data_IF_933696394829
#
_entry.id   IF_933696394829
#
_cell.length_a   1.000
_cell.length_b   1.000
_cell.length_c   1.000
_cell.angle_alpha   90.00
_cell.angle_beta   90.00
_cell.angle_gamma   90.00
#
_symmetry.space_group_name_H-M   'P 1'
#
loop_
_entity.id
_entity.type
_entity.pdbx_description
1 polymer ?
#
# COMPACT_ATOMS: atom_id res chain seq x y z
N UNK A 1 -52.30 -14.25 -53.03
CA UNK A 1 -52.73 -14.84 -53.42
C UNK A 1 -52.11 -15.69 -55.06
N UNK A 2 -52.23 -16.81 -55.95
CA UNK A 2 -52.29 -17.98 -55.17
C UNK A 2 -50.86 -18.79 -54.58
N UNK A 3 -51.43 -20.13 -53.92
CA UNK A 3 -52.26 -21.08 -53.60
C UNK A 3 -51.31 -21.98 -54.89
N UNK A 4 -51.43 -23.57 -54.62
CA UNK A 4 -51.75 -24.48 -54.14
C UNK A 4 -50.85 -25.62 -54.24
N UNK A 5 -50.70 -26.96 -54.05
CA UNK A 5 -50.41 -27.96 -54.31
C UNK A 5 -50.61 -29.30 -53.30
N UNK A 6 -51.55 -29.78 -52.47
CA UNK A 6 -52.07 -30.81 -52.63
C UNK A 6 -51.16 -32.08 -51.87
N UNK A 7 -51.89 -32.63 -51.37
CA UNK A 7 -51.39 -34.06 -50.40
C UNK A 7 -51.46 -35.67 -50.15
N UNK A 8 -51.29 -36.24 -49.55
CA UNK A 8 -51.70 -37.72 -49.26
C UNK A 8 -50.78 -38.35 -47.95
N UNK A 9 -51.72 -38.71 -46.48
CA UNK A 9 -52.62 -39.59 -46.08
C UNK A 9 -51.26 -40.53 -45.86
N UNK A 10 -51.02 -41.42 -44.94
CA UNK A 10 -51.70 -41.89 -43.81
C UNK A 10 -51.46 -43.44 -43.74
N UNK A 11 -51.87 -44.49 -42.26
CA UNK A 11 -51.86 -44.12 -41.24
C UNK A 11 -50.84 -45.35 -40.33
N UNK A 12 -51.24 -44.76 -39.07
CA UNK A 12 -50.95 -45.67 -37.55
C UNK A 12 -51.31 -47.09 -37.53
N UNK A 13 -51.17 -48.01 -36.59
CA UNK A 13 -50.70 -48.01 -35.56
C UNK A 13 -49.75 -48.95 -34.99
N UNK A 14 -49.07 -49.07 -33.08
CA UNK A 14 -49.27 -49.65 -32.37
C UNK A 14 -48.50 -50.13 -31.14
N UNK A 15 -48.85 -49.70 -30.51
CA UNK A 15 -48.24 -50.57 -29.07
C UNK A 15 -47.82 -51.54 -28.99
N UNK A 16 -46.98 -52.23 -28.20
CA UNK A 16 -47.04 -52.28 -26.60
C UNK A 16 -45.52 -53.00 -25.84
N UNK A 17 -44.75 -52.56 -25.11
CA UNK A 17 -44.95 -53.01 -23.69
C UNK A 17 -44.02 -54.19 -23.42
N UNK A 18 -43.37 -54.40 -22.43
CA UNK A 18 -42.69 -55.15 -21.07
C UNK A 18 -41.19 -55.54 -21.27
N UNK A 19 -40.46 -55.31 -20.06
CA UNK A 19 -40.82 -54.50 -18.61
C UNK A 19 -39.97 -54.36 -17.54
N UNK A 20 -40.41 -54.36 -16.65
CA UNK A 20 -39.73 -54.14 -14.84
C UNK A 20 -38.65 -53.76 -14.66
N UNK A 21 -38.61 -52.98 -13.51
CA UNK A 21 -39.06 -53.48 -12.45
C UNK A 21 -38.82 -51.49 -11.29
N UNK A 22 -39.61 -51.93 -10.46
CA UNK A 22 -39.56 -50.96 -9.20
C UNK A 22 -39.88 -49.28 -9.29
N UNK A 23 -40.93 -49.02 -8.24
CA UNK A 23 -41.33 -47.94 -7.79
C UNK A 23 -41.23 -47.74 -6.13
N UNK A 24 -41.63 -47.09 -5.19
CA UNK A 24 -41.48 -45.67 -5.32
C UNK A 24 -40.82 -45.02 -3.76
N UNK A 25 -40.63 -43.66 -3.64
CA UNK A 25 -40.79 -43.20 -2.72
C UNK A 25 -39.61 -41.99 -2.10
N UNK A 26 -39.57 -41.09 -1.03
CA UNK A 26 -39.66 -39.87 -1.29
C UNK A 26 -38.40 -38.92 -0.05
N UNK A 27 -38.15 -37.63 -0.29
CA UNK A 27 -37.86 -36.30 0.77
C UNK A 27 -37.01 -36.22 0.29
N UNK A 28 -37.00 -34.64 1.16
CA UNK A 28 -35.93 -33.46 0.72
C UNK A 28 -34.46 -33.52 1.42
N UNK A 29 -33.73 -33.49 1.52
CA UNK A 29 -32.17 -33.37 2.05
C UNK A 29 -31.30 -32.14 1.63
N UNK A 30 -31.49 -30.78 2.57
CA UNK A 30 -30.69 -29.99 2.90
C UNK A 30 -29.09 -29.83 1.95
N UNK A 31 -28.67 -29.22 0.86
CA UNK A 31 -27.40 -29.01 0.46
C UNK A 31 -26.23 -29.00 1.03
N UNK A 32 -25.82 -29.15 1.59
CA UNK A 32 -24.33 -28.83 2.78
C UNK A 32 -24.11 -26.99 2.22
N UNK A 33 -23.94 -26.65 3.58
CA UNK A 33 -23.23 -25.29 3.43
C UNK A 33 -21.79 -25.46 2.68
N UNK A 34 -21.87 -24.09 2.04
CA UNK A 34 -20.21 -24.62 1.18
C UNK A 34 -19.73 -23.23 2.37
N UNK A 35 -18.74 -23.80 3.10
CA UNK A 35 -18.04 -23.17 4.08
C UNK A 35 -17.08 -22.19 3.04
N UNK A 36 -17.33 -20.85 3.20
CA UNK A 36 -16.46 -19.86 2.78
C UNK A 36 -15.42 -19.73 3.62
N UNK A 37 -14.08 -20.30 2.50
CA UNK A 37 -12.53 -19.99 3.28
C UNK A 37 -13.08 -18.39 3.32
N UNK A 38 -12.05 -18.21 4.40
CA UNK A 38 -11.87 -16.71 4.79
C UNK A 38 -10.66 -16.19 3.80
N UNK A 39 -11.79 -15.20 2.94
CA UNK A 39 -10.93 -14.60 2.23
C UNK A 39 -9.35 -13.38 2.53
N UNK A 40 -8.22 -14.08 1.88
CA UNK A 40 -7.36 -13.50 2.09
C UNK A 40 -7.40 -12.12 2.18
N UNK A 41 -7.37 -11.41 3.36
CA UNK A 41 -7.30 -9.79 3.50
C UNK A 41 -6.83 -9.20 2.65
N UNK A 42 -6.72 -8.38 2.40
CA UNK A 42 -5.78 -7.64 1.07
C UNK A 42 -4.82 -7.07 2.30
N UNK A 43 -3.54 -6.33 2.43
CA UNK A 43 -2.35 -5.65 3.46
C UNK A 43 -3.06 -4.54 3.89
N UNK A 44 -3.86 -3.80 3.01
CA UNK A 44 -4.54 -1.94 3.27
C UNK A 44 -5.62 -2.83 4.33
N UNK A 45 -6.39 -3.72 3.82
CA UNK A 45 -7.94 -4.30 4.26
C UNK A 45 -7.01 -4.77 5.98
N UNK A 46 -6.00 -5.69 6.37
CA UNK A 46 -5.48 -5.56 7.20
C UNK A 46 -4.51 -4.56 8.01
N UNK A 47 -4.24 -3.43 7.53
CA UNK A 47 -4.23 -2.07 8.28
C UNK A 47 -5.36 -1.57 8.69
N UNK A 48 -6.37 -1.66 8.26
CA UNK A 48 -7.33 -1.32 8.99
C UNK A 48 -8.06 -1.90 9.70
N UNK A 49 -8.10 -3.06 9.69
CA UNK A 49 -8.11 -4.78 10.80
C UNK A 49 -7.57 -4.22 11.75
N UNK A 50 -6.50 -3.84 12.17
CA UNK A 50 -5.47 -3.28 13.30
C UNK A 50 -5.99 -2.23 13.53
N UNK A 51 -6.44 -0.97 12.67
CA UNK A 51 -6.61 0.26 13.21
C UNK A 51 -7.58 -0.20 14.67
N UNK A 52 -8.97 -1.01 13.87
CA UNK A 52 -10.31 -1.25 14.43
C UNK A 52 -10.03 -1.98 15.76
N UNK A 53 -9.00 -2.42 15.52
CA UNK A 53 -8.82 -4.09 16.77
C UNK A 53 -7.90 -2.92 17.67
N UNK A 54 -7.21 -1.73 17.56
CA UNK A 54 -6.57 -0.96 18.48
C UNK A 54 -7.41 -0.13 19.06
N UNK A 55 -8.65 0.50 17.95
CA UNK A 55 -9.91 1.19 18.45
C UNK A 55 -10.73 0.70 19.19
N UNK A 56 -10.96 -0.94 19.09
CA UNK A 56 -11.83 -2.03 20.02
C UNK A 56 -11.37 -2.02 21.11
N UNK A 57 -9.52 -1.92 21.42
CA UNK A 57 -9.26 -2.71 22.44
C UNK A 57 -9.46 -1.45 23.52
N UNK A 58 -9.37 0.11 23.20
CA UNK A 58 -9.37 0.86 23.73
C UNK A 58 -11.08 1.62 24.02
N UNK A 59 -11.67 0.87 23.94
CA UNK A 59 -13.82 1.32 23.97
C UNK A 59 -13.91 1.81 25.18
N UNK A 60 -13.58 1.68 26.07
CA UNK A 60 -13.94 1.61 27.49
C UNK A 60 -12.72 2.52 28.44
N UNK A 61 -12.00 3.27 27.60
CA UNK A 61 -11.25 4.57 28.01
C UNK A 61 -11.92 5.63 28.56
N UNK A 62 -11.57 6.70 29.43
CA UNK A 62 -12.63 7.68 29.46
C UNK A 62 -12.85 8.29 28.68
N UNK A 63 -12.27 8.37 27.72
CA UNK A 63 -12.11 9.12 26.31
C UNK A 63 -12.34 7.99 25.41
N UNK A 64 -12.77 8.35 23.96
CA UNK A 64 -12.61 7.62 23.37
C UNK A 64 -11.45 7.70 22.32
N UNK A 65 -11.47 6.68 21.23
CA UNK A 65 -10.42 6.62 20.17
C UNK A 65 -10.55 7.62 19.03
N UNK A 66 -9.52 8.24 18.59
CA UNK A 66 -9.49 9.16 17.83
C UNK A 66 -8.89 8.92 16.39
N UNK A 67 -9.22 8.64 15.45
CA UNK A 67 -8.51 7.69 13.94
C UNK A 67 -8.05 9.07 13.31
N UNK A 68 -6.58 8.92 12.40
CA UNK A 68 -6.21 10.40 12.00
C UNK A 68 -5.63 9.40 10.90
N UNK A 69 -6.19 9.16 9.75
CA UNK A 69 -6.43 9.02 8.14
C UNK A 69 -5.32 9.98 7.63
N UNK A 70 -4.11 9.49 7.36
CA UNK A 70 -2.82 9.99 6.55
C UNK A 70 -2.82 9.53 5.11
N UNK A 71 -3.19 8.47 4.93
CA UNK A 71 -2.82 7.83 3.69
C UNK A 71 -3.68 8.70 2.45
N UNK A 72 -4.85 9.09 2.61
CA UNK A 72 -6.18 9.66 1.97
C UNK A 72 -5.36 10.96 1.73
N UNK A 73 -4.67 11.82 2.65
CA UNK A 73 -4.37 13.14 2.24
C UNK A 73 -2.62 13.15 3.18
N UNK A 74 -1.49 12.71 2.32
CA UNK A 74 -0.32 12.43 2.73
C UNK A 74 0.21 13.73 2.79
N UNK A 75 1.16 13.74 4.20
CA UNK A 75 1.82 15.57 4.74
C UNK A 75 3.77 15.45 3.97
N UNK A 76 3.83 15.63 3.30
CA UNK A 76 5.12 15.82 3.09
C UNK A 76 5.45 14.12 1.98
N UNK A 77 4.12 13.63 1.66
CA UNK A 77 4.88 12.37 1.16
C UNK A 77 4.23 10.99 2.38
N UNK A 78 4.15 11.39 3.66
CA UNK A 78 4.03 10.79 4.59
C UNK A 78 2.83 10.08 4.66
N UNK A 79 2.63 9.13 4.87
CA UNK A 79 1.44 7.89 4.98
C UNK A 79 1.43 6.94 6.45
N UNK A 80 0.75 7.22 6.85
CA UNK A 80 0.11 6.33 7.92
C UNK A 80 -1.24 6.18 8.52
N UNK A 81 -2.47 5.36 9.16
CA UNK A 81 -2.75 5.55 10.22
C UNK A 81 -2.92 5.98 11.74
N UNK A 82 -3.09 7.01 12.31
CA UNK A 82 -2.95 7.36 13.78
C UNK A 82 -3.99 6.59 14.53
N UNK A 83 -4.00 6.19 15.30
CA UNK A 83 -5.32 6.14 15.90
C UNK A 83 -4.94 6.37 17.93
N UNK A 84 -5.55 7.56 17.54
CA UNK A 84 -5.19 8.05 19.83
C UNK A 84 -5.85 7.65 20.11
N UNK A 85 -5.10 6.88 21.38
CA UNK A 85 -6.17 6.37 22.12
C UNK A 85 -5.89 6.95 24.07
N UNK A 86 -6.78 6.59 24.74
CA UNK A 86 -6.71 7.47 26.30
C UNK A 86 -6.74 6.25 27.43
N UNK A 87 -5.94 5.38 27.38
CA UNK A 87 -5.37 4.85 28.67
C UNK A 87 -5.61 5.56 29.81
N UNK A 88 -6.49 5.33 31.02
CA UNK A 88 -6.56 6.27 31.91
C UNK A 88 -6.10 7.98 31.78
N UNK A 89 -7.00 7.95 30.33
CA UNK A 89 -7.40 9.62 30.08
C UNK A 89 -6.31 9.70 29.65
N UNK A 90 -4.86 9.06 29.59
CA UNK A 90 -3.64 9.68 28.83
C UNK A 90 -4.12 9.59 27.18
N UNK A 91 -3.49 10.57 26.34
CA UNK A 91 -3.17 10.44 25.46
C UNK A 91 -2.01 9.76 24.76
N UNK A 92 -2.17 8.61 24.07
CA UNK A 92 -1.14 7.80 23.36
C UNK A 92 -1.61 7.88 22.17
N UNK A 93 -0.58 8.05 20.69
CA UNK A 93 -0.43 7.95 19.62
C UNK A 93 0.08 6.37 18.87
N UNK A 94 -0.55 5.67 18.59
CA UNK A 94 -0.81 4.03 18.05
C UNK A 94 -0.47 4.60 16.51
N UNK A 95 1.18 4.38 16.22
CA UNK A 95 1.02 4.63 14.16
C UNK A 95 0.89 3.37 13.87
N UNK A 96 0.00 2.73 12.97
CA UNK A 96 -0.30 1.96 12.45
C UNK A 96 0.28 2.25 10.73
N UNK A 97 1.05 1.42 10.43
CA UNK A 97 2.00 1.77 9.14
C UNK A 97 2.01 0.18 8.21
N UNK A 98 2.00 0.42 6.66
CA UNK A 98 2.27 -0.88 6.18
C UNK A 98 3.80 -1.21 6.10
N UNK A 99 4.37 -1.69 5.45
CA UNK A 99 6.03 -2.13 5.50
C UNK A 99 6.61 -1.06 5.00
N UNK A 100 5.84 -0.80 3.36
CA UNK A 100 6.81 0.16 2.61
C UNK A 100 6.16 1.65 3.67
N UNK A 101 5.10 2.14 3.84
CA UNK A 101 4.94 3.17 5.03
C UNK A 101 6.14 3.22 6.05
N UNK A 102 6.28 2.55 6.53
CA UNK A 102 7.45 2.13 7.41
C UNK A 102 8.68 2.72 6.86
N UNK A 103 9.38 2.00 6.07
CA UNK A 103 10.69 2.61 5.20
C UNK A 103 10.70 3.20 4.70
N UNK A 104 9.64 3.83 4.07
CA UNK A 104 9.96 5.05 3.89
C UNK A 104 10.13 6.07 4.73
N UNK A 105 8.76 6.21 5.64
CA UNK A 105 9.57 6.63 6.68
C UNK A 105 11.03 6.87 7.67
N UNK A 106 11.57 5.93 7.81
CA UNK A 106 12.40 5.35 8.00
C UNK A 106 13.84 6.29 6.78
N UNK A 107 13.58 6.23 6.15
CA UNK A 107 14.09 6.99 4.84
C UNK A 107 14.18 8.43 4.97
N UNK A 108 12.57 8.91 5.13
CA UNK A 108 12.72 10.44 5.20
C UNK A 108 13.40 11.15 6.37
N UNK A 109 13.44 10.20 7.65
CA UNK A 109 14.03 10.58 9.04
C UNK A 109 15.29 11.02 8.72
N UNK A 110 16.07 9.86 8.24
CA UNK A 110 17.81 9.99 8.16
C UNK A 110 17.83 10.77 6.70
N UNK A 111 17.12 11.17 6.07
CA UNK A 111 17.20 12.78 5.02
C UNK A 111 17.04 13.56 5.75
N UNK A 112 16.20 14.00 6.46
CA UNK A 112 15.79 14.97 7.44
C UNK A 112 17.26 15.31 8.28
N UNK A 113 17.60 14.11 8.97
CA UNK A 113 18.92 14.20 9.73
C UNK A 113 20.11 14.66 8.73
N UNK A 114 20.31 14.46 7.88
CA UNK A 114 21.48 14.83 6.78
C UNK A 114 21.27 16.14 6.49
N UNK A 115 20.01 16.72 6.17
CA UNK A 115 19.80 18.06 5.32
C UNK A 115 19.22 19.07 6.27
N UNK A 116 19.01 18.79 7.74
CA UNK A 116 18.41 19.27 8.61
C UNK A 116 16.62 19.20 8.78
N UNK A 117 16.54 18.89 10.36
CA UNK A 117 14.99 18.31 10.47
C UNK A 117 14.07 18.66 10.69
N UNK A 118 13.98 20.54 10.01
CA UNK A 118 13.20 21.49 10.00
C UNK A 118 12.32 21.14 8.54
N UNK A 119 12.67 20.19 7.81
CA UNK A 119 12.10 19.43 6.83
C UNK A 119 10.83 18.70 6.64
N UNK A 120 11.01 18.23 8.01
CA UNK A 120 9.49 17.17 8.64
C UNK A 120 8.09 18.25 9.17
N UNK A 121 8.76 19.68 9.29
CA UNK A 121 7.48 20.51 9.22
C UNK A 121 7.50 21.49 8.35
N UNK A 122 7.78 21.33 6.65
CA UNK A 122 7.64 22.47 5.86
C UNK A 122 8.52 22.94 5.78
N UNK A 123 9.66 23.10 6.67
CA UNK A 123 10.80 24.70 6.63
C UNK A 123 11.81 24.06 5.38
N UNK A 124 12.43 24.58 4.82
CA UNK A 124 13.49 24.41 3.88
C UNK A 124 14.59 23.78 4.73
N UNK A 125 15.32 23.10 3.71
CA UNK A 125 16.50 21.99 3.87
C UNK A 125 17.42 23.52 4.63
N UNK A 126 18.43 22.44 5.49
CA UNK A 126 19.77 23.50 5.75
C UNK A 126 20.81 23.51 4.36
N UNK A 127 20.73 22.02 3.86
CA UNK A 127 21.59 21.49 2.41
C UNK A 127 21.11 20.74 1.58
N UNK A 128 21.40 20.44 0.74
CA UNK A 128 20.75 19.92 -0.93
C UNK A 128 21.46 18.56 -0.49
N UNK A 129 21.11 17.16 -0.70
CA UNK A 129 21.71 16.16 -0.87
C UNK A 129 22.01 15.91 -2.74
N UNK A 130 22.90 15.67 -3.08
CA UNK A 130 23.04 15.57 -4.62
C UNK A 130 24.60 14.65 -4.98
N UNK A 131 23.87 14.18 -6.23
CA UNK A 131 24.95 13.11 -6.71
C UNK A 131 25.93 13.75 -7.65
N UNK A 132 27.24 13.95 -6.81
CA UNK A 132 28.36 14.14 -8.01
C UNK A 132 28.82 13.21 -8.52
N UNK A 133 28.41 13.30 -10.18
CA UNK A 133 28.72 12.51 -11.40
C UNK A 133 30.22 12.04 -11.45
N UNK A 134 31.18 13.59 -10.94
CA UNK A 134 32.94 13.43 -11.36
C UNK A 134 32.74 12.00 -10.36
N UNK A 135 32.67 12.54 -9.28
CA UNK A 135 33.14 11.55 -8.25
C UNK A 135 32.44 10.24 -7.35
N UNK A 136 31.43 10.03 -8.27
CA UNK A 136 30.63 8.59 -8.47
C UNK A 136 30.16 8.93 -6.70
N UNK A 137 29.38 9.66 -6.00
CA UNK A 137 29.37 9.95 -4.57
C UNK A 137 28.30 10.44 -4.71
N UNK A 138 27.81 10.60 -2.77
CA UNK A 138 26.42 11.64 -2.51
C UNK A 138 26.93 13.28 -1.83
N UNK A 139 27.34 13.79 -2.40
CA UNK A 139 27.56 15.13 -1.16
C UNK A 139 26.13 15.41 -1.12
N UNK A 140 26.51 16.66 0.34
CA UNK A 140 25.82 17.82 0.32
C UNK A 140 26.60 19.21 0.41
N UNK A 141 25.65 20.18 0.19
CA UNK A 141 25.61 21.47 -0.53
C UNK A 141 24.65 22.23 0.34
N UNK A 142 25.61 23.27 0.70
CA UNK A 142 24.29 24.72 1.26
C UNK A 142 23.13 24.71 0.28
N UNK A 143 22.15 24.95 1.06
CA UNK A 143 20.39 25.28 0.61
C UNK A 143 20.63 26.82 -0.29
N UNK A 144 20.52 26.74 -1.39
CA UNK A 144 20.59 28.04 -1.94
C UNK A 144 18.93 28.68 -2.57
N UNK A 145 17.89 27.75 -2.75
CA UNK A 145 16.62 28.09 -2.75
C UNK A 145 16.24 26.94 -3.74
N UNK A 146 14.75 27.24 -4.34
CA UNK A 146 14.39 26.17 -5.73
C UNK A 146 14.92 26.95 -6.84
N UNK A 147 15.52 26.18 -7.49
CA UNK A 147 15.81 27.11 -9.05
C UNK A 147 17.02 28.14 -8.97
N UNK A 148 17.85 28.04 -7.94
CA UNK A 148 19.45 28.44 -7.85
C UNK A 148 19.78 27.04 -8.32
N UNK A 149 20.44 27.05 -9.61
CA UNK A 149 20.62 26.30 -10.28
C UNK A 149 21.96 25.22 -9.86
N UNK A 150 21.94 24.27 -9.43
CA UNK A 150 23.31 23.78 -9.26
C UNK A 150 23.78 23.48 -10.46
N UNK A 151 25.10 23.82 -10.62
CA UNK A 151 26.06 23.57 -12.09
C UNK A 151 25.44 22.04 -12.64
N UNK A 152 25.76 22.10 -14.12
CA UNK A 152 25.29 21.35 -14.94
C UNK A 152 25.55 19.79 -14.45
N UNK A 153 26.55 19.54 -13.51
CA UNK A 153 27.35 18.43 -13.45
C UNK A 153 26.57 17.38 -12.35
N UNK A 154 25.99 18.00 -11.71
CA UNK A 154 25.33 17.71 -10.61
C UNK A 154 24.23 17.20 -10.92
N UNK A 155 24.11 15.86 -10.33
CA UNK A 155 22.78 14.88 -10.29
C UNK A 155 21.91 15.68 -9.62
N UNK A 156 20.14 14.85 -10.24
CA UNK A 156 18.81 15.36 -9.52
C UNK A 156 19.21 15.04 -8.14
N UNK A 157 18.70 15.86 -7.23
CA UNK A 157 18.45 16.13 -5.54
C UNK A 157 17.72 15.08 -5.02
N UNK A 158 18.10 14.77 -4.19
CA UNK A 158 17.95 13.20 -3.86
C UNK A 158 16.07 13.31 -3.28
N UNK A 159 15.52 14.47 -2.57
CA UNK A 159 14.14 15.10 -2.27
C UNK A 159 13.37 14.36 -3.34
N UNK A 160 13.56 14.54 -4.74
CA UNK A 160 12.93 14.28 -6.08
C UNK A 160 12.68 12.52 -5.87
N UNK A 161 14.13 12.31 -5.68
CA UNK A 161 14.03 10.36 -5.72
C UNK A 161 12.98 9.75 -4.82
N UNK A 162 13.08 11.01 -3.24
CA UNK A 162 11.76 10.59 -2.11
C UNK A 162 10.58 11.06 -2.36
N UNK A 163 10.08 11.68 -3.15
CA UNK A 163 8.85 12.67 -3.52
C UNK A 163 8.62 10.95 -4.98
N UNK A 164 9.60 10.74 -6.11
CA UNK A 164 8.84 9.50 -6.99
C UNK A 164 8.66 8.16 -6.29
N UNK A 165 9.46 8.07 -4.92
CA UNK A 165 9.20 6.44 -4.37
C UNK A 165 7.73 6.83 -3.95
N UNK A 166 7.83 8.53 -2.94
CA UNK A 166 6.19 8.51 -2.62
C UNK A 166 5.39 7.82 -3.55
N UNK A 167 5.31 8.47 -4.98
CA UNK A 167 4.33 8.30 -5.49
C UNK A 167 3.96 6.46 -6.20
N UNK A 168 6.04 6.28 -6.09
CA UNK A 168 5.53 4.89 -6.61
C UNK A 168 5.05 3.99 -5.45
N UNK A 169 4.81 4.35 -4.42
CA UNK A 169 4.60 3.58 -3.21
C UNK A 169 3.04 3.97 -2.94
N UNK A 170 2.02 5.17 -3.53
CA UNK A 170 0.91 5.17 -3.98
C UNK A 170 0.28 4.19 -4.44
N UNK A 171 0.65 4.29 -6.01
CA UNK A 171 0.35 3.35 -6.98
C UNK A 171 0.10 2.03 -6.61
N UNK A 172 1.26 1.46 -6.17
CA UNK A 172 1.74 0.50 -5.85
C UNK A 172 0.48 -0.08 -4.90
N UNK A 173 0.12 0.52 -3.41
CA UNK A 173 -0.99 0.27 -2.59
C UNK A 173 -2.30 0.16 -3.50
N UNK A 174 -2.52 1.35 -4.23
CA UNK A 174 -3.96 0.82 -4.97
C UNK A 174 -3.84 -0.33 -6.08
N UNK A 175 -2.98 -0.67 -6.59
CA UNK A 175 -3.10 -1.66 -7.17
C UNK A 175 -3.12 -2.82 -6.37
N UNK A 176 -2.66 -3.37 -5.09
CA UNK A 176 -2.79 -4.10 -4.29
C UNK A 176 -3.55 -4.52 -3.70
N UNK A 177 -4.61 -3.14 -3.60
CA UNK A 177 -5.99 -3.55 -3.08
C UNK A 177 -6.75 -3.81 -4.52
N UNK A 178 -6.39 -3.93 -5.79
CA UNK A 178 -7.22 -4.17 -6.79
C UNK A 178 -7.14 -5.55 -7.17
N UNK A 179 -5.45 -5.64 -6.93
CA UNK A 179 -5.43 -7.40 -7.46
C UNK A 179 -4.27 -7.76 -6.19
N UNK A 180 -4.69 -8.31 -5.45
CA UNK A 180 -4.11 -8.85 -3.93
C UNK A 180 -3.10 -9.76 -4.07
N UNK A 181 -3.13 -10.41 -5.88
CA UNK A 181 -2.11 -12.19 -5.91
C UNK A 181 -1.19 -11.88 -6.86
N UNK A 182 -1.55 -10.35 -7.51
CA UNK A 182 -0.57 -10.81 -8.89
C UNK A 182 1.02 -10.73 -8.44
N UNK A 183 1.71 -11.60 -8.97
CA UNK A 183 3.17 -11.99 -8.88
C UNK A 183 3.72 -10.35 -9.14
N UNK A 184 3.35 -9.54 -10.44
CA UNK A 184 3.93 -8.41 -10.43
C UNK A 184 3.95 -7.36 -9.61
N UNK A 185 3.12 -7.88 -8.91
CA UNK A 185 2.85 -6.36 -7.70
C UNK A 185 4.00 -6.74 -6.28
N UNK A 186 3.91 -8.08 -6.29
CA UNK A 186 5.40 -8.43 -5.18
C UNK A 186 6.46 -8.22 -5.87
N UNK A 187 6.82 -8.46 -7.35
CA UNK A 187 8.29 -7.73 -7.36
C UNK A 187 8.26 -6.56 -7.16
N UNK A 188 6.99 -5.64 -8.04
CA UNK A 188 7.50 -4.20 -7.80
C UNK A 188 7.23 -4.09 -6.32
N UNK A 189 6.92 -4.39 -4.85
CA UNK A 189 7.04 -4.25 -3.76
C UNK A 189 8.52 -4.36 -3.39
N UNK A 190 9.31 -5.70 -3.80
CA UNK A 190 10.71 -5.91 -3.67
C UNK A 190 11.80 -4.77 -4.01
N UNK A 191 11.88 -4.43 -4.85
CA UNK A 191 12.37 -3.08 -5.86
C UNK A 191 12.24 -2.10 -5.52
N UNK A 192 10.79 -0.89 -4.96
CA UNK A 192 10.78 -0.40 -3.94
C UNK A 192 11.26 -0.21 -2.98
N UNK A 193 11.20 -1.52 -1.67
CA UNK A 193 11.64 -1.61 -0.54
C UNK A 193 13.65 -1.80 -0.85
N UNK A 194 14.15 -1.86 -2.12
CA UNK A 194 15.41 -2.26 -2.71
C UNK A 194 15.77 -1.04 -2.41
N UNK A 195 15.40 0.41 -3.14
CA UNK A 195 15.80 1.95 -3.15
C UNK A 195 15.21 2.29 -2.00
N UNK A 196 14.27 2.30 -1.21
CA UNK A 196 14.25 2.71 -0.16
C UNK A 196 15.86 2.10 1.00
N UNK A 197 15.87 1.30 0.78
CA UNK A 197 17.06 0.86 1.61
C UNK A 197 18.35 1.68 1.05
N UNK A 198 18.36 1.26 0.27
CA UNK A 198 19.72 1.99 -0.66
C UNK A 198 19.47 3.14 -0.54
N UNK A 199 18.47 4.28 -0.55
CA UNK A 199 18.57 5.81 0.23
C UNK A 199 19.17 5.60 1.34
N UNK A 200 18.34 4.56 3.00
CA UNK A 200 18.42 5.27 4.00
C UNK A 200 19.49 5.08 4.01
N UNK A 201 20.61 4.14 3.57
CA UNK A 201 21.92 3.86 3.61
C UNK A 201 23.19 5.49 3.55
N UNK A 202 22.72 5.83 2.06
CA UNK A 202 23.44 6.80 1.58
C UNK A 202 23.19 7.73 2.57
N UNK A 203 21.67 8.00 3.01
CA UNK A 203 21.44 9.35 4.09
C UNK A 203 22.37 8.87 5.44
N UNK A 204 22.33 7.65 5.99
CA UNK A 204 23.21 7.39 7.25
C UNK A 204 24.51 7.88 6.80
N UNK A 205 25.17 7.56 5.89
CA UNK A 205 26.36 7.89 6.03
C UNK A 205 26.63 9.16 5.41
N UNK A 206 26.06 10.22 4.83
CA UNK A 206 26.54 11.53 5.26
C UNK A 206 25.76 12.09 6.65
N UNK A 207 25.00 11.73 7.14
CA UNK A 207 24.45 12.04 8.56
C UNK A 207 25.62 11.74 9.03
N UNK A 208 26.17 10.70 9.75
CA UNK A 208 27.38 10.41 9.78
C UNK A 208 28.73 11.10 9.75
N UNK A 209 28.89 11.06 8.62
CA UNK A 209 30.25 12.02 8.18
C UNK A 209 30.05 13.37 8.31
N UNK A 210 28.39 14.22 8.53
CA UNK A 210 28.60 15.45 8.97
C UNK A 210 28.87 15.24 10.26
N UNK A 211 27.86 14.53 10.84
CA UNK A 211 28.04 14.53 12.70
C UNK A 211 29.27 14.06 13.10
N UNK A 212 30.63 13.33 12.02
CA UNK A 212 32.09 12.89 12.78
C UNK A 212 32.65 14.70 12.46
N UNK A 213 32.44 15.10 11.15
CA UNK A 213 32.55 16.24 10.80
C UNK A 213 32.86 17.88 11.96
N UNK A 214 32.05 17.56 12.72
CA UNK A 214 31.61 18.86 13.41
C UNK A 214 31.75 18.24 14.89
N UNK A 215 32.01 17.27 15.87
CA UNK A 215 32.20 16.61 16.71
C UNK A 215 33.35 16.43 17.22
N UNK A 216 34.25 17.03 17.51
CA UNK A 216 35.50 16.63 17.27
C UNK A 216 36.21 18.23 18.32
#
# INVERSE_FOLDING_TARGET
>A
MPQRGGPRAGPAPTRNDHGLSALPGPETGRKPKTTNAPTQTTRAARQDRLCHRVESLFSDCPKLPRVIDRRAAPSHGYRAVHVVVYPHGIPVEVQVRTRLQHEWAEAFERFADAVGRGVRYGEPPKYEMVYDQQNNTWITVPFRGEGAGLGSDTGTPAIHHLSELSDLIIRHEQERRLAPEATQTSQAEAEILANLRRLQRVFSNLADALNGRYGG
#
